data_IF_325138135223
#
_entry.id   IF_325138135223
#
_cell.length_a   1.000
_cell.length_b   1.000
_cell.length_c   1.000
_cell.angle_alpha   90.00
_cell.angle_beta   90.00
_cell.angle_gamma   90.00
#
_symmetry.space_group_name_H-M   'P 1'
#
loop_
_entity.id
_entity.type
_entity.pdbx_description
1 polymer ?
#
# COMPACT_ATOMS: atom_id res chain seq x y z
N UNK A 1 5.33 0.43 9.66
CA UNK A 1 3.74 -0.17 9.61
C UNK A 1 4.06 -1.17 8.78
N UNK A 2 3.50 -2.61 9.06
CA UNK A 2 2.52 -3.49 8.19
C UNK A 2 1.41 -3.15 7.34
N UNK A 3 1.92 -3.76 6.16
CA UNK A 3 0.71 -3.55 4.77
C UNK A 3 0.55 -4.72 3.80
N UNK A 4 -0.38 -4.77 3.56
CA UNK A 4 -0.83 -6.20 2.21
C UNK A 4 -1.06 -5.84 1.17
N UNK A 5 -0.20 -4.72 0.84
CA UNK A 5 -0.36 -3.77 -0.55
C UNK A 5 0.09 -5.18 -1.34
N UNK A 6 1.07 -5.72 -1.68
CA UNK A 6 1.41 -6.89 -2.11
C UNK A 6 0.65 -8.19 -2.57
N UNK A 7 -0.35 -8.01 -1.71
CA UNK A 7 -1.16 -9.58 -1.47
C UNK A 7 -2.26 -9.02 -2.57
N UNK A 8 -2.69 -7.73 -2.47
CA UNK A 8 -4.19 -7.03 -3.00
C UNK A 8 -3.62 -6.84 -4.28
N UNK A 9 -2.55 -6.55 -4.68
CA UNK A 9 -1.87 -5.92 -5.92
C UNK A 9 -1.54 -7.70 -6.30
N UNK A 10 -1.53 -9.24 -5.97
CA UNK A 10 -0.84 -10.19 -6.47
C UNK A 10 -2.57 -10.51 -7.04
N UNK A 11 -3.52 -10.95 -5.84
CA UNK A 11 -5.05 -10.83 -6.21
C UNK A 11 -5.51 -9.78 -7.53
N UNK A 12 -5.23 -8.54 -7.63
CA UNK A 12 -5.23 -8.29 -9.28
C UNK A 12 -4.75 -8.28 -10.62
N UNK A 13 -3.51 -9.49 -10.43
CA UNK A 13 -2.56 -9.74 -10.64
C UNK A 13 -1.84 -8.46 -11.71
N UNK A 14 -1.60 -7.76 -10.58
CA UNK A 14 -0.85 -6.47 -10.96
C UNK A 14 0.58 -6.20 -10.90
N UNK A 15 1.49 -5.74 -11.87
CA UNK A 15 2.73 -5.32 -11.24
C UNK A 15 3.11 -4.35 -10.49
N UNK A 16 4.02 -3.64 -9.88
CA UNK A 16 4.38 -2.74 -9.03
C UNK A 16 4.13 -1.40 -10.32
N UNK A 17 4.79 -1.39 -11.08
CA UNK A 17 4.73 -0.17 -12.16
C UNK A 17 3.11 -0.22 -12.43
N UNK A 18 2.30 -1.18 -12.46
CA UNK A 18 0.62 -1.00 -12.67
C UNK A 18 0.16 -0.39 -11.17
N UNK A 19 0.61 -0.84 -10.17
CA UNK A 19 -0.04 0.21 -8.98
C UNK A 19 0.40 0.96 -8.75
N UNK A 20 1.61 1.46 -9.21
CA UNK A 20 2.47 2.88 -9.46
C UNK A 20 1.51 3.30 -10.33
N UNK A 21 0.76 3.30 -11.63
CA UNK A 21 0.30 4.36 -12.49
C UNK A 21 -1.56 5.16 -11.94
N UNK A 22 -1.74 3.56 -10.81
CA UNK A 22 -3.23 3.80 -10.11
C UNK A 22 -3.03 4.76 -8.96
N UNK A 23 -1.77 4.55 -8.26
CA UNK A 23 -1.80 5.80 -7.31
C UNK A 23 -1.08 6.84 -7.73
N UNK A 24 -0.42 7.37 -9.42
CA UNK A 24 -0.18 8.37 -9.33
C UNK A 24 1.25 8.85 -8.67
N UNK A 25 2.21 7.37 -8.81
CA UNK A 25 3.56 7.51 -7.95
C UNK A 25 4.39 6.63 -8.54
N UNK A 26 5.89 6.86 -8.28
CA UNK A 26 6.88 6.11 -8.55
C UNK A 26 6.67 4.70 -8.58
N UNK A 27 7.36 3.39 -9.01
CA UNK A 27 7.04 2.17 -9.22
C UNK A 27 7.87 1.94 -7.72
N UNK A 28 9.02 3.01 -7.24
CA UNK A 28 10.00 2.99 -6.32
C UNK A 28 8.65 3.11 -4.80
N UNK A 29 8.18 4.34 -4.85
CA UNK A 29 7.58 4.35 -3.60
C UNK A 29 6.56 3.09 -3.68
N UNK A 30 5.95 2.40 -4.81
CA UNK A 30 5.35 1.33 -4.47
C UNK A 30 5.78 -0.26 -3.74
N UNK A 31 7.65 0.04 -4.73
CA UNK A 31 8.34 -0.86 -3.86
C UNK A 31 8.79 -0.67 -2.57
N UNK A 32 8.73 0.59 -1.87
CA UNK A 32 9.10 0.85 -0.73
C UNK A 32 7.97 0.95 0.50
N UNK A 33 6.57 1.31 -0.14
CA UNK A 33 5.54 1.36 0.81
C UNK A 33 5.36 -0.58 0.74
N UNK A 34 5.39 -1.75 0.23
CA UNK A 34 5.62 -2.90 0.07
C UNK A 34 5.68 -3.48 0.95
N UNK A 35 7.66 -2.98 0.86
CA UNK A 35 8.53 -3.61 1.85
C UNK A 35 8.45 -2.84 3.36
N UNK A 36 7.30 -2.39 3.88
CA UNK A 36 7.18 -1.33 5.18
C UNK A 36 8.56 -0.60 5.20
N UNK A 37 9.12 0.18 4.39
CA UNK A 37 10.55 1.49 4.29
C UNK A 37 9.62 2.12 4.62
N UNK A 38 8.56 2.95 3.84
CA UNK A 38 7.62 4.05 3.84
C UNK A 38 6.15 3.86 3.92
N UNK A 39 6.23 4.91 5.24
CA UNK A 39 4.53 5.10 5.42
C UNK A 39 3.68 6.36 4.99
N UNK A 40 2.98 5.42 4.23
CA UNK A 40 2.09 6.55 3.18
C UNK A 40 1.86 7.86 3.62
N UNK A 41 1.58 8.72 3.24
CA UNK A 41 0.60 10.04 3.81
C UNK A 41 -0.52 9.73 4.04
N UNK A 42 -1.27 10.30 4.56
CA UNK A 42 -3.04 10.39 4.90
C UNK A 42 -3.33 10.36 3.87
N UNK A 43 -3.25 11.43 2.46
CA UNK A 43 -3.89 11.28 1.48
C UNK A 43 -3.55 10.13 0.38
N UNK A 44 -2.22 9.62 0.71
CA UNK A 44 -1.71 8.24 -0.11
C UNK A 44 -2.44 7.54 0.37
N UNK A 45 -2.76 6.94 1.92
CA UNK A 45 -3.25 6.08 2.49
C UNK A 45 -5.36 6.11 1.76
N UNK A 46 -5.54 7.16 2.01
CA UNK A 46 -7.45 7.39 1.08
C UNK A 46 -7.07 6.98 -0.13
N UNK A 47 -6.29 7.17 -1.06
CA UNK A 47 -6.13 7.05 -2.32
C UNK A 47 -5.80 5.40 -2.52
N UNK A 48 -4.78 4.96 -1.99
CA UNK A 48 -4.67 3.31 -1.73
C UNK A 48 -6.10 2.44 -1.47
N UNK A 49 -6.79 3.12 -0.51
CA UNK A 49 -8.11 2.37 0.04
C UNK A 49 -9.01 2.41 -0.82
N UNK A 50 -9.50 3.87 -1.39
CA UNK A 50 -9.97 3.86 -2.85
C UNK A 50 -9.85 3.24 -3.97
N UNK A 51 -8.40 2.57 -4.56
CA UNK A 51 -8.16 1.69 -5.66
C UNK A 51 -8.48 0.27 -5.12
N UNK A 52 -8.24 -0.42 -3.52
CA UNK A 52 -8.65 -1.48 -3.42
C UNK A 52 -10.40 -1.48 -3.29
N UNK A 53 -11.01 -0.55 -2.87
CA UNK A 53 -12.68 -0.68 -2.23
C UNK A 53 -12.13 -0.91 -0.95
N UNK A 54 -11.33 -0.74 0.00
CA UNK A 54 -11.29 -1.33 1.19
C UNK A 54 -10.98 -0.12 2.06
N UNK A 55 -11.33 0.12 3.77
CA UNK A 55 -10.40 1.13 4.42
C UNK A 55 -9.22 0.80 5.11
N UNK A 56 -8.64 2.18 5.38
CA UNK A 56 -7.18 2.02 5.88
C UNK A 56 -6.79 0.91 6.62
N UNK A 57 -7.89 0.66 7.77
CA UNK A 57 -7.12 -0.16 8.41
C UNK A 57 -7.48 -1.63 8.20
N UNK A 58 -8.41 -1.76 6.71
CA UNK A 58 -7.69 -3.01 6.25
C UNK A 58 -6.50 -3.60 5.36
N UNK A 59 -6.18 -2.60 5.15
CA UNK A 59 -4.67 -2.30 4.19
C UNK A 59 -3.49 -2.15 5.00
N UNK A 60 -3.88 -1.40 6.26
CA UNK A 60 -2.73 -0.77 7.08
C UNK A 60 -2.54 -1.05 8.35
N UNK A 61 -1.41 -1.85 8.95
CA UNK A 61 -1.44 -1.99 10.54
C UNK A 61 -0.21 -1.56 11.16
N UNK A 62 -0.88 -0.52 12.29
CA UNK A 62 0.78 -0.74 13.18
C UNK A 62 1.69 -2.16 13.56
N UNK A 63 3.25 -1.34 13.54
CA UNK A 63 3.92 -2.44 13.72
C UNK A 63 3.76 -3.14 15.08
N UNK A 64 3.98 -3.91 15.40
CA UNK A 64 3.55 -4.82 17.23
C UNK A 64 4.63 -4.77 18.12
N UNK A 65 4.95 -3.29 17.31
CA UNK A 65 5.86 -2.91 18.90
C UNK A 65 5.76 -2.60 20.19
N UNK A 66 4.77 -3.85 20.96
CA UNK A 66 4.69 -3.65 22.59
C UNK A 66 5.07 -4.58 22.80
N UNK A 67 6.47 -5.05 22.86
CA UNK A 67 6.57 -5.94 24.16
C UNK A 67 8.21 -5.13 24.45
#
# INVERSE_FOLDING_TARGET
MRNDLKVLRAQRSWTQARLAEELGVSRQTVNALEAGRYDPSLPLAFTIARVFGLTIEEIFFPDDGAS
#
